data_IF_969723198621
#
_entry.id   IF_969723198621
#
_cell.length_a   1.000
_cell.length_b   1.000
_cell.length_c   1.000
_cell.angle_alpha   90.00
_cell.angle_beta   90.00
_cell.angle_gamma   90.00
#
_symmetry.space_group_name_H-M   'P 1'
#
loop_
_entity.id
_entity.type
_entity.pdbx_description
1 polymer ?
#
# COMPACT_ATOMS: atom_id res chain seq x y z
N UNK A 1 17.05 26.05 -25.47
CA UNK A 1 15.93 26.20 -25.01
C UNK A 1 16.07 25.76 -23.39
N UNK A 2 15.43 26.40 -22.49
CA UNK A 2 15.94 25.83 -21.09
C UNK A 2 15.15 24.44 -20.90
N UNK A 3 16.34 23.93 -19.96
CA UNK A 3 16.22 22.36 -20.32
C UNK A 3 15.34 22.15 -18.77
N UNK A 4 13.46 21.39 -18.76
CA UNK A 4 13.53 20.88 -17.52
C UNK A 4 13.85 20.77 -16.40
N UNK A 5 13.38 21.22 -15.13
CA UNK A 5 13.89 21.06 -14.17
C UNK A 5 13.60 19.89 -13.99
N UNK A 6 14.57 18.92 -12.78
CA UNK A 6 14.14 17.64 -12.71
C UNK A 6 12.67 16.87 -11.76
N UNK A 7 12.40 18.17 -10.86
CA UNK A 7 11.48 18.35 -10.37
C UNK A 7 10.21 18.31 -11.19
N UNK A 8 10.03 19.31 -12.17
CA UNK A 8 8.87 19.30 -13.33
C UNK A 8 8.98 17.77 -14.18
N UNK A 9 10.05 17.09 -14.11
CA UNK A 9 9.78 15.48 -14.88
C UNK A 9 9.26 15.02 -14.36
N UNK A 10 9.75 14.72 -12.73
CA UNK A 10 8.78 13.50 -12.12
C UNK A 10 7.41 14.24 -11.83
N UNK A 11 7.03 15.36 -11.70
CA UNK A 11 5.85 15.94 -11.55
C UNK A 11 5.11 15.65 -12.63
N UNK A 12 5.40 15.93 -13.99
CA UNK A 12 5.16 15.32 -15.44
C UNK A 12 4.65 13.85 -15.57
N UNK A 13 5.63 12.91 -14.82
CA UNK A 13 5.57 11.74 -14.83
C UNK A 13 4.66 10.72 -14.02
N UNK A 14 4.44 11.68 -12.55
CA UNK A 14 3.29 11.18 -11.88
C UNK A 14 2.03 11.50 -12.21
N UNK A 15 1.77 12.53 -13.27
CA UNK A 15 0.71 13.33 -13.59
C UNK A 15 0.33 12.17 -14.94
N UNK A 16 0.93 11.83 -15.46
CA UNK A 16 0.92 10.99 -16.93
C UNK A 16 0.56 9.56 -16.32
N UNK A 17 1.49 8.92 -15.61
CA UNK A 17 1.23 7.73 -15.32
C UNK A 17 -0.01 7.59 -14.26
N UNK A 18 -0.39 8.41 -13.49
CA UNK A 18 -2.11 8.11 -13.02
C UNK A 18 -2.78 7.83 -14.07
N UNK A 19 -3.14 8.77 -15.03
CA UNK A 19 -4.37 8.45 -15.33
C UNK A 19 -4.13 7.27 -16.41
N UNK A 20 -2.54 6.75 -16.63
CA UNK A 20 -2.46 5.52 -17.41
C UNK A 20 -3.26 4.46 -16.69
N UNK A 21 -2.39 4.57 -15.16
CA UNK A 21 -2.78 3.30 -14.05
C UNK A 21 -4.72 3.09 -13.87
N UNK A 22 -4.80 4.74 -13.80
CA UNK A 22 -6.88 4.48 -13.74
C UNK A 22 -7.39 3.95 -15.21
N UNK A 23 -6.80 3.99 -15.88
CA UNK A 23 -7.12 3.14 -17.51
C UNK A 23 -7.46 1.89 -17.33
N UNK A 24 -5.85 1.49 -16.88
CA UNK A 24 -5.74 -0.23 -16.89
C UNK A 24 -6.13 -0.93 -15.49
N UNK A 25 -5.96 -0.58 -14.77
CA UNK A 25 -6.42 -1.44 -13.61
C UNK A 25 -7.69 -1.80 -13.17
N UNK A 26 -8.74 -1.48 -14.28
CA UNK A 26 -9.79 -2.28 -14.41
C UNK A 26 -9.93 -3.03 -15.22
N UNK A 27 -9.17 -3.53 -16.03
CA UNK A 27 -7.97 -4.42 -17.25
C UNK A 27 -7.75 -5.50 -16.78
N UNK A 28 -6.54 -4.91 -15.83
CA UNK A 28 -5.52 -5.66 -15.13
C UNK A 28 -6.34 -6.60 -14.23
N UNK A 29 -7.12 -6.00 -13.59
CA UNK A 29 -8.27 -6.95 -12.32
C UNK A 29 -8.97 -7.85 -13.31
N UNK A 30 -9.50 -7.64 -14.10
CA UNK A 30 -9.76 -8.87 -14.94
C UNK A 30 -9.31 -10.02 -15.93
N UNK A 31 -8.13 -9.81 -15.96
CA UNK A 31 -7.08 -10.69 -16.66
C UNK A 31 -6.77 -11.69 -15.73
N UNK A 32 -7.66 -12.22 -14.18
CA UNK A 32 -7.40 -13.16 -13.33
C UNK A 32 -8.80 -14.05 -14.53
N UNK A 33 -9.60 -13.79 -14.79
CA UNK A 33 -10.35 -14.20 -15.21
C UNK A 33 -10.49 -14.47 -16.69
N UNK A 34 -10.38 -13.33 -17.86
CA UNK A 34 -9.97 -13.12 -18.71
C UNK A 34 -8.65 -13.09 -19.44
N UNK A 35 -7.92 -14.33 -19.83
CA UNK A 35 -6.84 -14.30 -19.84
C UNK A 35 -6.21 -13.20 -21.83
N UNK A 36 -7.30 -12.72 -22.27
CA UNK A 36 -7.30 -12.25 -23.49
C UNK A 36 -6.45 -10.79 -23.02
N UNK A 37 -7.03 -10.13 -22.00
CA UNK A 37 -6.81 -8.88 -21.27
C UNK A 37 -5.33 -8.96 -20.52
N UNK A 38 -3.92 -10.18 -20.44
CA UNK A 38 -2.70 -10.00 -20.13
C UNK A 38 -2.05 -9.03 -20.49
N UNK A 39 -2.13 -8.07 -21.78
CA UNK A 39 -1.94 -6.92 -22.45
C UNK A 39 -1.71 -5.87 -21.47
N UNK A 40 -2.97 -5.81 -20.95
CA UNK A 40 -3.23 -4.73 -20.04
C UNK A 40 -2.72 -4.77 -18.63
N UNK A 41 -2.82 -5.93 -18.46
CA UNK A 41 -2.11 -6.11 -16.89
C UNK A 41 -0.52 -6.13 -17.10
N UNK A 42 -0.02 -6.52 -17.97
CA UNK A 42 1.43 -6.09 -18.35
C UNK A 42 1.65 -4.46 -18.02
N UNK A 43 0.95 -3.94 -18.95
CA UNK A 43 1.49 -2.84 -19.29
C UNK A 43 0.92 -1.89 -17.57
N UNK A 44 0.49 -2.63 -16.89
CA UNK A 44 -0.57 -2.09 -15.45
C UNK A 44 0.67 -2.03 -14.83
N UNK A 45 0.87 -3.17 -14.81
CA UNK A 45 2.62 -3.65 -13.64
C UNK A 45 3.65 -2.59 -14.35
N UNK A 46 3.98 -1.93 -15.70
CA UNK A 46 4.85 -1.44 -16.10
C UNK A 46 5.30 -0.23 -15.49
N UNK A 47 3.76 0.87 -15.69
CA UNK A 47 3.47 2.05 -15.09
C UNK A 47 3.53 1.58 -13.83
N UNK A 48 3.42 0.90 -13.40
CA UNK A 48 3.41 0.96 -11.80
C UNK A 48 4.78 0.98 -10.92
N UNK A 49 5.90 -0.08 -12.03
CA UNK A 49 6.74 0.15 -11.76
C UNK A 49 7.62 1.37 -11.74
N UNK A 50 7.23 2.14 -12.89
CA UNK A 50 7.64 2.89 -13.40
C UNK A 50 7.63 4.96 -12.53
N UNK A 51 6.04 4.45 -12.22
CA UNK A 51 5.81 5.34 -10.62
C UNK A 51 6.44 5.22 -9.66
N UNK A 52 6.49 3.87 -9.40
CA UNK A 52 7.51 3.70 -7.82
C UNK A 52 9.07 4.27 -7.77
N UNK A 53 9.71 3.53 -9.11
CA UNK A 53 10.97 3.48 -8.85
C UNK A 53 11.60 5.08 -8.19
N UNK A 54 10.93 6.39 -8.87
CA UNK A 54 11.28 6.87 -8.67
C UNK A 54 10.74 7.95 -7.06
N UNK A 55 10.05 7.21 -6.62
CA UNK A 55 9.15 7.19 -4.88
C UNK A 55 10.12 6.12 -4.09
N UNK A 56 10.98 5.59 -4.75
CA UNK A 56 11.91 5.08 -4.13
C UNK A 56 12.96 5.84 -2.92
N UNK A 57 13.41 5.52 -1.83
CA UNK A 57 13.89 6.32 -0.83
C UNK A 57 15.83 5.92 -1.30
N UNK A 58 16.10 5.44 -1.50
CA UNK A 58 17.58 4.66 -1.97
C UNK A 58 18.19 5.73 -3.27
N UNK A 59 16.88 6.03 -4.36
CA UNK A 59 17.58 6.97 -5.00
C UNK A 59 18.18 8.40 -5.41
N UNK A 60 18.11 8.84 -3.84
CA UNK A 60 18.33 10.10 -3.35
C UNK A 60 20.25 10.46 -3.32
N UNK A 61 20.98 9.91 -4.42
CA UNK A 61 22.54 10.07 -4.12
C UNK A 61 22.89 11.70 -4.38
N UNK A 62 21.93 12.36 -5.65
CA UNK A 62 21.79 13.80 -5.87
C UNK A 62 21.81 14.94 -5.14
N UNK A 63 22.59 15.71 -4.66
CA UNK A 63 22.28 17.10 -3.75
C UNK A 63 21.13 17.78 -4.76
N UNK A 64 20.58 17.72 -5.80
CA UNK A 64 19.22 18.56 -5.96
C UNK A 64 18.12 18.41 -5.78
N UNK A 65 17.58 17.32 -5.09
CA UNK A 65 16.42 16.41 -4.98
C UNK A 65 15.42 16.69 -3.84
N UNK A 66 15.75 18.25 -3.52
CA UNK A 66 15.02 18.18 -1.83
C UNK A 66 13.87 18.52 -1.77
N UNK A 67 13.32 19.10 -3.00
CA UNK A 67 11.84 19.56 -2.96
C UNK A 67 10.88 18.29 -3.44
N UNK A 68 11.11 17.44 -4.94
CA UNK A 68 10.10 16.24 -4.95
C UNK A 68 10.49 15.45 -3.63
N UNK A 69 11.73 15.43 -3.04
CA UNK A 69 11.45 14.46 -1.91
C UNK A 69 10.90 14.77 -0.60
N UNK A 70 10.77 15.83 -0.36
CA UNK A 70 9.96 16.80 1.06
C UNK A 70 8.09 16.47 0.10
N UNK A 71 8.01 16.61 -0.80
CA UNK A 71 6.73 15.92 -0.82
C UNK A 71 6.30 14.75 -1.09
N UNK A 72 7.13 13.76 -1.84
CA UNK A 72 6.77 12.55 -1.24
C UNK A 72 6.47 12.23 0.12
N UNK A 73 7.32 12.93 0.88
CA UNK A 73 7.35 12.60 2.56
C UNK A 73 5.78 12.99 3.00
N UNK A 74 5.66 14.42 2.60
CA UNK A 74 5.02 15.30 3.17
C UNK A 74 3.42 15.43 2.62
N UNK A 75 3.65 15.18 1.21
CA UNK A 75 2.73 15.43 0.13
C UNK A 75 1.35 14.54 0.76
N UNK A 76 -0.18 14.98 0.81
CA UNK A 76 -1.34 14.38 0.66
C UNK A 76 -1.89 14.35 -0.75
N UNK A 77 -3.38 13.88 -1.09
CA UNK A 77 -4.09 13.18 -2.19
C UNK A 77 -3.49 12.68 -3.27
N UNK A 78 -2.90 12.96 -4.15
CA UNK A 78 -2.44 12.42 -5.37
C UNK A 78 -0.66 12.08 -5.04
N UNK A 79 -0.31 12.61 -4.40
CA UNK A 79 1.59 11.87 -3.80
C UNK A 79 1.00 10.90 -2.82
N UNK A 80 0.15 10.56 -1.97
CA UNK A 80 -0.18 9.56 -1.66
C UNK A 80 -1.15 8.50 -2.16
N UNK A 81 -1.92 8.53 -2.76
CA UNK A 81 -3.26 8.18 -3.55
C UNK A 81 -2.70 7.38 -5.07
N UNK A 82 -1.81 8.13 -5.69
CA UNK A 82 -1.37 7.25 -6.77
C UNK A 82 -0.39 6.16 -6.23
N UNK A 83 0.54 6.87 -5.25
CA UNK A 83 1.74 4.90 -5.15
C UNK A 83 0.96 4.41 -4.51
N UNK A 84 -0.29 4.34 -3.53
CA UNK A 84 -0.81 3.09 -2.95
C UNK A 84 -1.76 2.81 -4.17
N UNK A 85 -2.07 3.14 -4.83
CA UNK A 85 -3.05 2.14 -6.20
C UNK A 85 -1.62 1.73 -7.03
N UNK A 86 -0.57 2.37 -7.34
CA UNK A 86 0.68 1.43 -7.79
C UNK A 86 0.78 0.50 -7.32
N UNK A 87 1.37 0.10 -5.79
CA UNK A 87 1.90 -0.62 -5.11
C UNK A 87 0.85 -1.63 -4.97
N UNK A 88 -0.47 -1.44 -5.10
CA UNK A 88 -1.73 -2.49 -5.00
C UNK A 88 -1.68 -3.88 -5.64
N UNK A 89 -1.53 -2.72 -7.03
CA UNK A 89 -0.83 -3.30 -8.50
C UNK A 89 0.12 -4.45 -8.77
N UNK A 90 1.02 -4.10 -8.22
CA UNK A 90 2.50 -4.77 -8.01
C UNK A 90 2.61 -5.79 -6.72
N UNK A 91 1.56 -5.63 -5.43
CA UNK A 91 1.21 -6.96 -4.36
C UNK A 91 0.32 -7.97 -5.14
N UNK A 92 -0.60 -7.68 -5.83
CA UNK A 92 -1.41 -8.42 -6.38
C UNK A 92 -0.41 -9.28 -7.86
N UNK A 93 0.18 -8.68 -8.10
CA UNK A 93 0.78 -8.93 -9.61
C UNK A 93 1.64 -10.30 -8.75
N UNK A 94 2.59 -10.07 -8.14
CA UNK A 94 3.54 -10.69 -7.08
C UNK A 94 2.63 -11.93 -6.34
N UNK A 95 1.60 -11.32 -5.82
CA UNK A 95 1.02 -13.18 -5.27
C UNK A 95 0.25 -13.62 -6.15
N UNK A 96 -0.77 -13.26 -7.18
CA UNK A 96 -1.31 -14.26 -8.71
C UNK A 96 0.41 -14.88 -9.04
N UNK A 97 1.43 -14.61 -9.38
CA UNK A 97 2.99 -14.95 -10.16
C UNK A 97 3.00 -16.11 -8.97
N UNK A 98 2.88 -15.79 -7.67
CA UNK A 98 3.28 -16.88 -6.75
C UNK A 98 2.25 -18.33 -6.73
N UNK A 99 0.96 -17.90 -6.69
CA UNK A 99 -0.18 -18.81 -7.01
C UNK A 99 -0.37 -19.60 -8.47
N UNK A 100 0.02 -19.03 -9.05
CA UNK A 100 0.33 -19.07 -10.90
C UNK A 100 1.39 -20.36 -10.79
N UNK A 101 2.94 -19.88 -10.15
CA UNK A 101 3.64 -20.74 -9.77
C UNK A 101 3.71 -22.31 -9.35
N UNK A 102 2.94 -22.08 -8.23
CA UNK A 102 1.73 -23.13 -7.23
C UNK A 102 1.05 -24.28 -8.09
N UNK A 103 0.61 -23.47 -8.89
CA UNK A 103 -0.66 -24.49 -9.49
C UNK A 103 -0.31 -24.89 -10.96
N UNK A 104 1.11 -24.45 -11.71
CA UNK A 104 1.60 -24.66 -12.66
C UNK A 104 3.19 -25.72 -12.97
N UNK A 105 2.96 -26.86 -13.48
CA UNK A 105 4.45 -27.44 -13.34
C UNK A 105 5.57 -26.87 -14.54
N UNK A 106 4.80 -26.36 -14.97
CA UNK A 106 6.01 -25.71 -15.65
C UNK A 106 6.34 -24.04 -15.48
N UNK A 107 7.61 -23.46 -15.04
CA UNK A 107 8.38 -22.63 -14.96
C UNK A 107 8.06 -21.32 -16.05
N UNK A 108 6.72 -20.96 -15.87
CA UNK A 108 6.79 -19.74 -16.72
C UNK A 108 7.69 -18.58 -16.48
N UNK A 109 8.63 -17.89 -17.42
CA UNK A 109 9.00 -17.03 -17.21
C UNK A 109 8.12 -15.52 -16.97
N UNK A 110 8.34 -14.94 -15.22
CA UNK A 110 7.74 -14.35 -15.33
C UNK A 110 8.11 -13.03 -15.68
N UNK A 111 7.51 -11.61 -15.80
CA UNK A 111 7.81 -10.63 -16.48
C UNK A 111 8.70 -9.60 -16.16
N UNK A 112 8.64 -9.78 -14.78
CA UNK A 112 9.28 -9.28 -13.60
C UNK A 112 9.92 -10.38 -12.89
N UNK A 113 10.98 -10.20 -12.24
CA UNK A 113 11.77 -11.02 -11.07
C UNK A 113 10.62 -10.86 -9.52
N UNK A 114 10.52 -11.52 -9.34
CA UNK A 114 10.44 -11.37 -7.98
C UNK A 114 10.74 -10.31 -7.02
N UNK A 115 11.84 -10.60 -6.82
CA UNK A 115 12.82 -9.65 -6.34
C UNK A 115 12.57 -8.36 -6.83
N UNK A 116 12.27 -7.85 -7.12
CA UNK A 116 12.70 -6.58 -7.97
C UNK A 116 11.25 -6.24 -7.72
N UNK A 117 10.23 -6.99 -7.90
CA UNK A 117 8.67 -6.43 -7.57
C UNK A 117 8.72 -6.13 -5.91
N UNK A 118 9.36 -6.90 -4.99
CA UNK A 118 9.44 -7.60 -3.35
C UNK A 118 10.23 -6.24 -3.51
N UNK A 119 11.45 -5.75 -3.63
CA UNK A 119 12.29 -4.69 -3.14
C UNK A 119 11.30 -3.45 -3.17
N UNK A 120 10.33 -3.37 -4.07
CA UNK A 120 9.64 -1.99 -4.68
C UNK A 120 8.80 -1.95 -3.45
N UNK A 121 8.31 -3.44 -2.80
CA UNK A 121 7.41 -3.24 -1.88
C UNK A 121 7.89 -2.66 -0.60
N UNK A 122 9.38 -3.33 -0.42
CA UNK A 122 9.88 -2.51 0.91
C UNK A 122 10.59 -1.76 0.70
N UNK A 123 10.55 -0.67 -0.53
CA UNK A 123 11.26 0.73 -0.67
C UNK A 123 9.97 1.24 -0.28
N UNK A 124 8.88 1.13 -0.93
CA UNK A 124 7.58 1.66 -0.09
C UNK A 124 7.11 1.92 1.01
N UNK A 125 7.48 0.31 1.96
CA UNK A 125 6.71 0.84 3.00
C UNK A 125 8.27 1.53 3.78
N UNK A 126 9.21 1.80 3.37
CA UNK A 126 9.83 2.46 4.06
C UNK A 126 10.17 3.83 3.72
N UNK A 127 9.33 4.45 3.04
CA UNK A 127 8.39 5.45 2.83
C UNK A 127 7.50 6.01 3.42
N UNK A 128 6.25 4.79 3.57
CA UNK A 128 5.38 5.02 4.67
C UNK A 128 5.80 5.36 5.99
N UNK A 129 6.78 4.38 6.33
CA UNK A 129 7.67 4.44 7.71
C UNK A 129 8.35 5.94 7.96
N UNK A 130 9.14 6.52 6.96
CA UNK A 130 9.51 8.10 6.67
C UNK A 130 8.75 9.02 6.96
N UNK A 131 7.14 8.98 6.18
CA UNK A 131 6.20 9.45 6.23
C UNK A 131 5.50 9.33 7.73
N UNK A 132 5.42 8.79 8.72
CA UNK A 132 4.88 8.50 9.72
C UNK A 132 6.00 9.33 10.35
N UNK A 133 6.90 9.05 10.94
CA UNK A 133 8.01 9.96 11.35
C UNK A 133 8.04 11.13 11.55
N UNK A 134 8.01 11.63 10.23
CA UNK A 134 7.09 13.32 9.76
C UNK A 134 6.20 13.55 10.30
N UNK A 135 5.22 14.04 9.53
CA UNK A 135 3.85 14.12 10.23
C UNK A 135 2.79 13.39 9.94
N UNK A 136 2.50 12.16 9.07
CA UNK A 136 1.58 11.38 8.99
C UNK A 136 1.14 10.69 10.28
N UNK A 137 -0.05 10.54 10.24
CA UNK A 137 -0.74 9.85 11.88
C UNK A 137 -1.74 8.47 11.25
N UNK A 138 -1.55 8.97 10.00
CA UNK A 138 -2.35 7.33 9.29
C UNK A 138 -1.59 6.69 9.05
N UNK A 139 -1.70 5.78 9.92
CA UNK A 139 -0.66 4.30 10.03
C UNK A 139 -1.39 3.06 9.04
N UNK A 140 -2.54 3.19 8.39
CA UNK A 140 -2.73 2.36 7.98
C UNK A 140 -2.35 1.32 6.85
N UNK A 141 -1.91 2.00 5.88
CA UNK A 141 -1.06 2.08 4.38
C UNK A 141 -0.06 0.86 5.04
N UNK A 142 0.87 1.54 5.68
CA UNK A 142 1.84 1.24 6.56
C UNK A 142 1.92 -0.58 7.01
N UNK A 143 0.74 -0.39 8.57
CA UNK A 143 0.30 -1.76 8.68
C UNK A 143 -0.18 -2.73 7.88
N UNK A 144 -0.59 -2.20 6.16
CA UNK A 144 -1.28 -3.14 5.27
C UNK A 144 -0.32 -3.66 4.49
N UNK A 145 0.76 -2.69 4.20
CA UNK A 145 1.92 -3.18 3.31
C UNK A 145 2.57 -4.02 3.79
N UNK A 146 3.07 -3.65 5.27
CA UNK A 146 4.17 -4.63 5.82
C UNK A 146 3.36 -5.97 5.81
N UNK A 147 2.13 -6.04 6.26
CA UNK A 147 1.24 -7.32 6.43
C UNK A 147 1.14 -8.19 4.79
N UNK A 148 1.08 -7.69 3.71
CA UNK A 148 0.94 -8.18 2.44
C UNK A 148 2.72 -8.88 2.09
N UNK A 149 3.38 -8.07 2.63
CA UNK A 149 4.90 -8.38 2.42
C UNK A 149 5.18 -9.60 2.89
N UNK A 150 4.91 -9.56 4.40
CA UNK A 150 5.24 -10.77 4.72
C UNK A 150 4.00 -12.13 4.39
N UNK A 151 2.69 -11.80 3.81
CA UNK A 151 2.04 -13.23 3.39
C UNK A 151 2.97 -13.74 1.98
N UNK A 152 3.62 -12.32 1.31
CA UNK A 152 4.20 -12.82 0.32
C UNK A 152 5.36 -14.08 1.03
N UNK A 153 5.99 -13.24 1.49
CA UNK A 153 7.10 -13.93 2.26
C UNK A 153 6.63 -15.28 2.52
N UNK A 154 5.49 -15.49 3.20
CA UNK A 154 5.28 -16.56 3.88
C UNK A 154 4.99 -17.49 2.44
N UNK A 155 4.30 -17.31 1.83
CA UNK A 155 3.61 -18.15 0.45
C UNK A 155 5.73 -18.53 -0.24
N UNK A 156 6.05 -18.03 -0.63
CA UNK A 156 7.16 -18.27 -0.92
C UNK A 156 8.38 -18.96 -0.65
N UNK A 157 8.21 -18.73 1.04
CA UNK A 157 9.00 -19.67 1.79
C UNK A 157 8.33 -21.22 2.63
N UNK A 158 7.20 -21.37 2.09
CA UNK A 158 6.02 -22.17 2.23
C UNK A 158 5.79 -22.65 4.00
N UNK A 159 5.66 -21.82 4.19
CA UNK A 159 5.33 -21.43 5.59
C UNK A 159 4.09 -20.97 6.23
N UNK A 160 3.57 -20.67 7.16
CA UNK A 160 2.19 -20.53 7.90
C UNK A 160 1.86 -18.86 7.16
N UNK A 161 1.05 -18.35 6.14
CA UNK A 161 0.73 -17.25 6.31
C UNK A 161 -0.30 -16.40 7.92
N UNK A 162 -1.12 -17.01 7.91
CA UNK A 162 -2.00 -16.62 9.03
C UNK A 162 -0.73 -16.39 10.08
N UNK A 163 0.32 -16.64 10.45
CA UNK A 163 1.06 -16.42 11.74
C UNK A 163 1.95 -15.26 11.25
N UNK A 164 2.60 -15.62 9.94
CA UNK A 164 2.91 -14.32 9.30
C UNK A 164 2.22 -12.99 9.42
N UNK A 165 1.24 -13.13 8.73
CA UNK A 165 0.52 -11.49 8.83
C UNK A 165 0.14 -11.25 10.00
N UNK A 166 -0.14 -12.31 10.98
CA UNK A 166 -0.70 -11.37 12.74
C UNK A 166 1.17 -11.29 13.13
N UNK A 167 2.44 -11.82 13.47
CA UNK A 167 3.45 -11.35 13.79
C UNK A 167 3.78 -9.95 12.70
N UNK A 168 3.42 -9.73 11.34
CA UNK A 168 3.72 -8.64 10.84
C UNK A 168 3.07 -7.65 11.41
N UNK A 169 1.60 -7.65 11.65
CA UNK A 169 0.77 -6.64 12.14
C UNK A 169 0.77 -6.05 13.85
N UNK A 170 1.13 -6.87 14.54
CA UNK A 170 1.76 -6.81 16.08
C UNK A 170 3.23 -6.00 16.18
N UNK A 171 4.07 -6.48 15.21
CA UNK A 171 5.37 -5.59 14.82
C UNK A 171 4.75 -4.37 14.18
N UNK A 172 4.19 -4.02 13.26
CA UNK A 172 3.68 -3.11 12.72
C UNK A 172 2.85 -1.65 13.55
N UNK A 173 2.24 -2.33 14.27
CA UNK A 173 1.21 -1.42 15.42
C UNK A 173 2.07 -0.80 16.22
N UNK A 174 3.12 -1.86 16.88
CA UNK A 174 4.45 -1.38 17.99
C UNK A 174 5.05 -0.68 17.58
N UNK A 175 5.52 -0.58 16.02
CA UNK A 175 6.37 0.44 15.78
C UNK A 175 5.54 1.38 15.56
N UNK A 176 4.37 1.75 14.74
CA UNK A 176 3.62 2.69 14.90
C UNK A 176 3.30 3.66 16.36
N UNK A 177 2.90 2.59 17.46
CA UNK A 177 2.88 3.53 18.82
C UNK A 177 3.73 4.14 19.35
N UNK A 178 5.13 3.47 19.26
CA UNK A 178 6.39 4.20 19.79
C UNK A 178 6.99 5.37 18.94
N UNK A 179 6.70 5.22 17.64
CA UNK A 179 7.21 6.30 16.40
C UNK A 179 6.07 7.39 16.85
N UNK A 180 4.52 7.27 17.25
CA UNK A 180 3.70 8.48 17.44
C UNK A 180 3.80 8.89 19.19
N UNK A 181 4.27 8.25 20.07
CA UNK A 181 3.84 8.43 21.11
C UNK A 181 5.32 9.22 21.30
N UNK A 182 6.50 8.56 20.26
CA UNK A 182 8.53 9.51 20.72
C UNK A 182 7.57 10.74 20.13
N UNK A 183 6.90 10.89 19.44
CA UNK A 183 6.69 12.08 18.11
C UNK A 183 5.81 13.50 19.48
N UNK A 184 4.71 12.84 19.88
CA UNK A 184 3.93 13.20 20.71
C UNK A 184 4.51 13.84 22.11
N UNK A 185 5.25 12.81 22.59
CA UNK A 185 6.17 13.48 23.63
C UNK A 185 7.17 14.43 23.50
N UNK A 186 7.70 14.61 22.19
CA UNK A 186 8.59 15.45 21.57
C UNK A 186 7.45 16.89 21.76
N UNK A 187 6.81 16.92 21.52
CA UNK A 187 5.75 18.02 21.28
C UNK A 187 5.25 18.60 22.43
N UNK A 188 5.70 18.09 23.79
CA UNK A 188 4.82 17.72 25.27
C UNK A 188 3.68 17.84 25.49
N UNK A 189 3.13 16.86 24.57
CA UNK A 189 2.09 15.72 24.94
C UNK A 189 2.32 14.71 26.07
N UNK A 190 1.84 14.86 26.98
CA UNK A 190 2.50 13.73 27.92
C UNK A 190 0.77 13.19 27.71
N UNK A 191 1.32 11.36 26.98
CA UNK A 191 0.33 10.18 27.04
C UNK A 191 0.57 9.94 28.01
N UNK A 192 -0.40 9.99 29.06
CA UNK A 192 -0.26 9.27 30.35
C UNK A 192 -0.77 7.89 30.42
N UNK A 193 -0.28 6.60 30.67
CA UNK A 193 -0.70 4.60 30.24
C UNK A 193 -2.22 4.38 30.72
N UNK A 194 -3.42 5.52 31.15
CA UNK A 194 -4.61 4.85 31.29
C UNK A 194 -5.22 6.06 30.36
N UNK A 195 -5.93 5.56 29.43
CA UNK A 195 -6.89 5.37 28.86
C UNK A 195 -7.34 4.12 29.20
N UNK A 196 -8.21 3.70 30.37
CA UNK A 196 -9.36 2.60 30.38
C UNK A 196 -10.13 3.38 28.86
N UNK A 197 -10.23 1.83 28.31
CA UNK A 197 -10.93 2.16 27.12
C UNK A 197 -12.55 1.76 27.55
N UNK A 198 -13.36 2.68 28.27
CA UNK A 198 -14.37 2.45 28.99
C UNK A 198 -15.48 1.75 27.69
N UNK A 199 -15.54 0.49 28.11
CA UNK A 199 -16.70 -0.26 27.21
C UNK A 199 -17.91 -0.16 27.29
N UNK A 200 -18.32 0.80 27.99
CA UNK A 200 -19.53 1.45 28.71
C UNK A 200 -20.53 2.62 28.30
N UNK A 201 -20.41 2.74 27.06
CA UNK A 201 -21.10 4.12 26.16
C UNK A 201 -21.96 3.32 24.99
N UNK A 202 -22.99 2.74 25.14
CA UNK A 202 -24.13 2.86 24.08
C UNK A 202 -24.77 4.23 23.48
N UNK A 203 -23.29 4.54 22.68
CA UNK A 203 -23.84 5.65 21.37
C UNK A 203 -24.62 5.85 20.29
N UNK A 204 -26.15 5.98 20.15
CA UNK A 204 -27.02 5.69 18.95
C UNK A 204 -25.95 6.66 17.99
N UNK A 205 -26.06 6.23 16.57
CA UNK A 205 -25.38 7.07 15.57
C UNK A 205 -26.37 8.38 15.09
N UNK A 206 -25.53 9.08 15.27
CA UNK A 206 -25.90 10.78 15.07
C UNK A 206 -25.10 11.43 13.77
N UNK A 207 -25.95 11.40 12.64
CA UNK A 207 -26.23 11.53 11.43
C UNK A 207 -25.71 12.83 11.26
N UNK A 208 -24.60 13.45 10.90
CA UNK A 208 -24.10 14.61 10.85
C UNK A 208 -22.21 14.59 10.12
N UNK A 209 -21.90 14.23 8.84
CA UNK A 209 -21.51 14.70 7.76
C UNK A 209 -19.95 15.19 8.61
N UNK A 210 -19.09 14.77 8.22
CA UNK A 210 -17.69 14.79 8.51
C UNK A 210 -17.21 13.73 7.23
N UNK A 211 -16.68 14.01 6.15
CA UNK A 211 -15.59 13.39 5.33
C UNK A 211 -15.48 12.44 5.13
N UNK A 212 -16.30 11.42 4.91
CA UNK A 212 -16.17 10.41 4.15
C UNK A 212 -15.41 10.66 3.21
N UNK A 213 -14.35 10.59 3.02
CA UNK A 213 -13.25 10.30 2.13
C UNK A 213 -13.38 8.44 2.15
N UNK A 214 -13.89 7.76 1.55
CA UNK A 214 -13.90 6.81 0.66
C UNK A 214 -12.79 6.29 0.29
N UNK A 215 -11.81 5.36 0.94
CA UNK A 215 -10.24 5.06 0.42
C UNK A 215 -10.13 3.70 -0.59
N UNK A 216 -11.30 3.87 -1.00
CA UNK A 216 -11.25 2.29 -2.21
C UNK A 216 -12.44 2.48 -3.44
N UNK A 217 -12.56 3.83 -4.20
CA UNK A 217 -13.59 4.04 -4.87
C UNK A 217 -14.67 3.54 -4.70
N UNK A 218 -15.56 4.89 -4.22
CA UNK A 218 -16.87 4.83 -4.83
C UNK A 218 -17.54 6.03 -4.98
N UNK A 219 -17.24 6.58 -6.35
CA UNK A 219 -18.25 7.16 -7.20
C UNK A 219 -18.62 6.74 -8.37
N UNK A 220 -19.60 5.58 -8.78
CA UNK A 220 -20.59 5.62 -9.32
C UNK A 220 -19.91 4.75 -10.75
N UNK A 221 -19.66 3.66 -10.68
CA UNK A 221 -19.80 2.73 -11.87
C UNK A 221 -19.88 1.35 -11.42
N UNK A 222 -21.05 1.35 -11.58
CA UNK A 222 -21.99 -0.22 -10.99
C UNK A 222 -21.16 -0.72 -12.08
N UNK A 223 -20.44 -1.70 -11.45
CA UNK A 223 -19.65 -2.92 -12.87
C UNK A 223 -18.90 -3.54 -11.16
N UNK A 224 -19.74 -4.45 -10.36
CA UNK A 224 -19.32 -4.80 -9.35
C UNK A 224 -17.89 -5.94 -9.45
N UNK A 225 -16.86 -4.99 -8.66
CA UNK A 225 -15.56 -5.58 -9.06
C UNK A 225 -14.89 -4.78 -7.71
N UNK A 226 -14.79 -4.87 -7.02
CA UNK A 226 -14.53 -4.45 -5.17
C UNK A 226 -13.12 -5.37 -5.34
N UNK A 227 -11.79 -4.68 -4.79
CA UNK A 227 -10.75 -4.90 -4.72
C UNK A 227 -11.06 -6.00 -3.61
N UNK A 228 -11.11 -7.47 -3.47
CA UNK A 228 -11.07 -8.63 -3.02
C UNK A 228 -10.95 -8.12 -1.69
N UNK A 229 -11.44 -7.69 -0.44
CA UNK A 229 -11.19 -7.74 0.86
C UNK A 229 -11.45 -9.41 1.52
N UNK A 230 -11.97 -10.15 0.70
CA UNK A 230 -11.75 -11.57 1.13
C UNK A 230 -10.70 -11.93 1.69
N UNK A 231 -9.49 -11.70 0.87
CA UNK A 231 -8.38 -12.24 1.30
C UNK A 231 -8.29 -12.00 2.55
N UNK A 232 -8.42 -10.89 3.31
CA UNK A 232 -8.13 -10.11 4.76
C UNK A 232 -9.30 -10.41 5.63
N UNK A 233 -10.12 -10.63 5.08
CA UNK A 233 -11.93 -11.26 5.44
C UNK A 233 -12.19 -12.27 6.16
N UNK A 234 -11.48 -13.43 5.40
CA UNK A 234 -11.33 -14.81 5.18
C UNK A 234 -11.67 -15.57 6.93
N UNK A 235 -10.91 -15.46 7.46
CA UNK A 235 -10.54 -15.97 8.42
C UNK A 235 -9.51 -15.03 10.30
N UNK A 236 -9.46 -13.68 9.98
CA UNK A 236 -8.92 -12.69 11.38
C UNK A 236 -9.59 -12.09 11.85
N UNK A 237 -10.68 -11.69 11.00
CA UNK A 237 -11.81 -11.21 11.81
C UNK A 237 -12.62 -11.80 12.92
N UNK A 238 -12.94 -12.65 12.40
CA UNK A 238 -14.24 -13.83 13.13
C UNK A 238 -13.43 -14.39 14.94
N UNK A 239 -12.76 -14.11 14.52
CA UNK A 239 -11.75 -15.21 15.79
C UNK A 239 -11.32 -14.63 17.84
N UNK A 240 -11.61 -13.19 16.97
CA UNK A 240 -11.89 -11.99 17.66
C UNK A 240 -12.60 -11.69 18.87
N UNK A 241 -13.89 -12.23 18.64
CA UNK A 241 -15.22 -12.08 19.26
C UNK A 241 -15.47 -13.28 20.06
N UNK A 242 -15.20 -14.59 20.02
CA UNK A 242 -15.84 -15.69 20.66
C UNK A 242 -14.70 -16.26 21.06
N UNK A 243 -14.43 -16.09 22.86
CA UNK A 243 -13.20 -17.08 22.96
C UNK A 243 -13.24 -16.16 24.54
N UNK A 244 -14.06 -16.45 25.53
CA UNK A 244 -13.95 -16.11 27.31
C UNK A 244 -15.29 -15.03 27.31
#
# INVERSE_FOLDING_TARGET
MPRPASFQIKMLDLLSYRFLLALLHPFAMKARVDPTLYYSRKVCIEVSVSLLVPLSASNDTESSNDNYKNLKISGTGLFRDVPVMAISTICEALTYQLEEEKSSFIPVSSLFSHQNLREIIEEYIHLLDMRIQHRETNIKGYVLFSCVLEHINAIQAGLSVEQAIASALNRSLDQCYYTLKTRAMAWGINMSPDIDIDTSGHTQPDDRTLGTHDWLIDDGFDTGMGFDTSLLSGSILKDIGTGS
#
